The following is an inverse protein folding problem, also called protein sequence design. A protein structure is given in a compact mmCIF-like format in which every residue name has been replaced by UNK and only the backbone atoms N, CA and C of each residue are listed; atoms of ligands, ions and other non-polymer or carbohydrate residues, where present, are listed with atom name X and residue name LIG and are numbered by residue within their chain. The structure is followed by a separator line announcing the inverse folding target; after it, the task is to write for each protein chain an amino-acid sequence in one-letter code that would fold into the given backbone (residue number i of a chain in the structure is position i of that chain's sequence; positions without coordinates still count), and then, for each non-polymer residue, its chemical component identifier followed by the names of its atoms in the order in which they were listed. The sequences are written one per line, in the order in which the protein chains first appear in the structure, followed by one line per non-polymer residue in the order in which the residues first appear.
data_IF_038497194443
#
_entry.id   IF_038497194443
#
_cell.length_a   1.000
_cell.length_b   1.000
_cell.length_c   1.000
_cell.angle_alpha   90.00
_cell.angle_beta   90.00
_cell.angle_gamma   90.00
#
_symmetry.space_group_name_H-M   'P 1'
#
loop_
_entity.id
_entity.type
_entity.pdbx_description
1 polymer ?
#
# COMPACT_ATOMS: atom_id res chain seq x y z
N UNK A 1 7.41 7.64 1.53
CA UNK A 1 5.99 7.24 0.69
C UNK A 1 5.88 8.76 0.19
N UNK A 2 6.11 8.89 -1.39
CA UNK A 2 5.50 9.96 -1.35
C UNK A 2 4.06 9.99 -1.40
N UNK A 3 3.64 10.99 -0.65
CA UNK A 3 1.77 10.89 -0.70
C UNK A 3 2.02 11.24 -1.97
N UNK A 4 0.66 10.12 -2.58
CA UNK A 4 0.19 11.01 -3.91
C UNK A 4 -0.67 11.71 -4.13
N UNK A 5 -0.63 12.83 -4.83
CA UNK A 5 -1.66 14.20 -5.12
C UNK A 5 -3.06 13.65 -5.07
N UNK A 6 -3.79 14.15 -4.34
CA UNK A 6 -5.23 13.76 -3.73
C UNK A 6 -5.46 13.40 -2.56
N UNK A 7 -4.65 12.91 -1.94
CA UNK A 7 -4.56 12.90 -0.25
C UNK A 7 -4.80 13.55 0.08
N UNK A 8 -6.25 13.83 0.91
CA UNK A 8 -5.95 14.99 1.71
C UNK A 8 -5.69 15.04 3.35
N UNK A 9 -5.75 15.38 3.93
CA UNK A 9 -5.00 15.39 5.57
C UNK A 9 -6.11 15.28 6.38
N UNK A 10 -7.37 15.15 5.96
CA UNK A 10 -8.32 14.71 6.35
C UNK A 10 -8.27 12.65 6.11
N UNK A 11 -8.53 12.81 5.32
CA UNK A 11 -8.09 11.05 4.91
C UNK A 11 -7.23 10.61 5.70
N UNK A 12 -5.80 10.89 5.67
CA UNK A 12 -4.67 10.93 6.27
C UNK A 12 -5.25 10.92 8.12
N UNK A 13 -5.64 11.56 8.24
CA UNK A 13 -6.11 11.97 9.65
C UNK A 13 -7.10 10.79 10.28
N UNK A 14 -8.16 10.29 9.57
CA UNK A 14 -9.23 9.48 9.58
C UNK A 14 -8.12 8.20 9.70
N UNK A 15 -7.17 7.91 8.67
CA UNK A 15 -6.55 6.57 8.43
C UNK A 15 -5.66 6.29 9.67
N UNK A 16 -4.87 7.23 10.27
CA UNK A 16 -4.24 7.28 11.82
C UNK A 16 -4.71 6.70 12.83
N UNK A 17 -6.84 7.08 12.93
CA UNK A 17 -7.87 6.67 13.53
C UNK A 17 -7.80 4.96 13.69
N UNK A 18 -7.75 4.80 12.45
CA UNK A 18 -7.78 3.03 11.52
C UNK A 18 -6.78 2.71 12.35
N UNK A 19 -5.46 3.12 12.64
CA UNK A 19 -4.21 2.33 13.11
C UNK A 19 -3.60 2.39 12.30
N UNK A 20 -3.52 2.96 11.03
CA UNK A 20 -2.75 2.91 9.95
C UNK A 20 -1.30 4.20 10.43
N UNK A 21 0.06 3.69 10.27
CA UNK A 21 1.20 4.07 10.84
C UNK A 21 2.17 4.79 9.57
N UNK A 22 3.14 5.91 9.55
CA UNK A 22 3.80 6.37 8.25
C UNK A 22 5.53 5.28 9.29
N UNK A 23 5.83 4.66 8.14
CA UNK A 23 6.61 3.89 8.47
C UNK A 23 8.30 4.80 8.70
N UNK A 24 8.54 5.39 9.61
CA UNK A 24 9.41 6.61 9.99
C UNK A 24 10.71 5.68 10.11
N UNK A 25 11.24 4.37 10.27
CA UNK A 25 12.03 3.25 9.95
C UNK A 25 11.98 2.84 9.24
N UNK A 26 13.63 2.13 8.63
CA UNK A 26 13.40 1.06 7.76
C UNK A 26 14.04 -0.39 7.46
N UNK A 27 14.28 -0.59 8.87
CA UNK A 27 15.30 -1.94 8.82
C UNK A 27 14.16 -3.20 8.88
N UNK A 28 12.63 -3.11 9.45
CA UNK A 28 11.54 -4.03 9.34
C UNK A 28 10.54 -3.77 9.04
N UNK A 29 11.08 -3.77 7.41
CA UNK A 29 9.94 -3.46 6.29
C UNK A 29 9.03 -5.19 6.35
N UNK A 30 9.23 -6.12 7.18
CA UNK A 30 8.71 -7.33 7.22
C UNK A 30 7.50 -7.06 8.30
N UNK A 31 7.15 -6.39 8.40
CA UNK A 31 5.94 -6.07 9.69
C UNK A 31 4.65 -5.51 8.56
N UNK A 32 4.89 -4.66 7.83
CA UNK A 32 4.09 -3.82 7.09
C UNK A 32 3.17 -4.69 5.72
N UNK A 33 2.09 -4.59 5.87
CA UNK A 33 2.05 -5.26 4.50
C UNK A 33 1.56 -3.48 3.60
N UNK A 34 1.62 -4.09 1.96
CA UNK A 34 1.93 -2.80 1.26
C UNK A 34 0.33 -2.88 0.48
N UNK A 35 -0.53 -2.30 0.13
CA UNK A 35 -1.68 -2.14 -0.26
C UNK A 35 -1.68 -1.71 -1.35
N UNK A 36 -2.04 -2.39 -2.67
CA UNK A 36 -2.05 -2.10 -3.99
C UNK A 36 -1.95 -0.68 -3.98
N UNK A 37 -1.66 -0.07 -4.94
CA UNK A 37 -1.92 1.16 -5.64
C UNK A 37 -2.98 1.73 -6.10
N UNK A 38 -4.21 0.69 -6.90
CA UNK A 38 -5.25 0.63 -7.43
C UNK A 38 -6.16 0.49 -6.08
N UNK A 39 -6.03 -0.14 -4.82
CA UNK A 39 -7.07 0.62 -3.56
C UNK A 39 -6.99 1.89 -2.96
N UNK A 40 -5.54 1.98 -3.27
CA UNK A 40 -5.48 3.49 -3.00
C UNK A 40 -5.87 4.48 -3.15
N UNK A 41 -6.01 4.43 -4.93
CA UNK A 41 -6.88 5.53 -5.97
C UNK A 41 -8.36 5.11 -4.96
N UNK A 42 -8.79 3.97 -5.24
CA UNK A 42 -10.60 3.68 -5.06
C UNK A 42 -10.74 4.90 -3.36
N UNK A 43 -9.56 4.48 -2.32
CA UNK A 43 -9.91 4.60 -1.19
C UNK A 43 -9.48 6.10 -1.11
N UNK A 44 -8.99 7.38 -1.99
CA UNK A 44 -9.21 8.34 -2.31
C UNK A 44 -10.31 9.02 -2.66
N UNK A 45 -11.02 8.37 -3.74
CA UNK A 45 -12.03 8.86 -4.38
C UNK A 45 -13.04 8.34 -3.71
N UNK A 46 -13.26 7.67 -2.83
CA UNK A 46 -14.63 7.35 -2.07
C UNK A 46 -15.42 8.25 -1.21
N UNK A 47 -15.99 8.66 -1.19
CA UNK A 47 -17.20 9.09 -0.63
C UNK A 47 -16.91 8.35 1.18
N UNK A 48 -16.80 9.64 2.34
CA UNK A 48 -16.64 9.10 3.80
C UNK A 48 -17.07 8.35 4.29
N UNK A 49 -18.68 8.13 3.68
CA UNK A 49 -19.43 6.95 4.16
C UNK A 49 -19.24 5.25 3.53
N UNK A 50 -18.04 5.42 2.29
CA UNK A 50 -17.38 4.07 1.49
C UNK A 50 -16.26 4.29 1.75
N UNK A 51 -15.54 4.84 2.63
CA UNK A 51 -14.03 4.67 2.84
C UNK A 51 -13.95 3.61 4.08
N UNK A 52 -14.60 3.10 4.81
CA UNK A 52 -14.73 1.97 5.48
C UNK A 52 -14.35 0.73 4.71
N UNK A 53 -15.51 0.65 4.04
CA UNK A 53 -15.49 -0.46 2.80
C UNK A 53 -14.38 -0.59 2.07
N UNK A 54 -14.09 0.40 1.31
CA UNK A 54 -12.75 0.48 0.33
C UNK A 54 -11.49 -0.17 1.23
N UNK A 55 -11.72 0.58 2.50
CA UNK A 55 -10.49 0.51 3.43
C UNK A 55 -9.88 -1.30 4.06
N UNK A 56 -11.33 -2.04 4.22
CA UNK A 56 -11.46 -3.33 4.31
C UNK A 56 -10.74 -4.30 3.19
N UNK A 57 -11.16 -4.00 2.09
CA UNK A 57 -11.00 -4.16 0.66
C UNK A 57 -9.87 -4.14 0.60
N UNK A 58 -9.09 -3.15 0.56
CA UNK A 58 -7.80 -2.57 0.89
C UNK A 58 -6.56 -3.29 1.71
N UNK A 59 -6.96 -3.89 2.63
CA UNK A 59 -6.38 -4.48 3.94
C UNK A 59 -6.49 -6.35 2.84
N UNK A 60 -7.38 -6.13 2.76
CA UNK A 60 -7.41 -8.26 2.04
C UNK A 60 -6.80 -8.39 1.15
N UNK A 61 -6.53 -7.13 0.37
CA UNK A 61 -5.36 -7.24 -1.00
C UNK A 61 -3.80 -6.80 -0.48
N UNK A 62 -3.76 -6.68 0.59
CA UNK A 62 -2.40 -6.02 1.47
C UNK A 62 -1.75 -7.21 1.41
N UNK A 63 -0.96 -7.39 0.42
CA UNK A 63 0.40 -8.06 0.52
C UNK A 63 1.40 -7.57 1.16
N UNK A 64 2.43 -9.16 2.14
CA UNK A 64 3.53 -9.18 2.19
C UNK A 64 4.12 -8.36 1.24
N UNK A 65 5.26 -7.38 0.82
CA UNK A 65 6.05 -7.00 0.25
C UNK A 65 6.90 -8.60 0.31
N UNK A 66 7.72 -8.82 -0.84
CA UNK A 66 8.61 -10.19 -0.91
C UNK A 66 9.90 -9.52 -0.49
N UNK A 67 10.54 -9.96 -0.32
CA UNK A 67 11.84 -9.30 0.59
C UNK A 67 12.44 -9.59 -0.89
N UNK A 68 12.78 -8.23 -1.45
CA UNK A 68 13.57 -8.41 -2.54
C UNK A 68 15.18 -8.91 -2.08
N UNK A 69 15.57 -10.40 -2.23
CA UNK A 69 16.66 -10.42 -1.01
C UNK A 69 16.49 -12.08 -1.05
N UNK A 70 15.41 -12.76 -0.99
CA UNK A 70 15.06 -13.72 -2.13
C UNK A 70 14.79 -14.20 -2.90
N UNK A 71 15.82 -14.94 -3.81
CA UNK A 71 16.28 -14.89 -5.49
C UNK A 71 15.65 -15.65 -6.17
N UNK A 72 14.31 -14.43 -6.13
CA UNK A 72 13.20 -15.18 -7.16
C UNK A 72 12.63 -14.20 -8.38
N UNK A 73 13.57 -13.38 -8.42
CA UNK A 73 13.64 -12.40 -9.76
C UNK A 73 14.62 -13.30 -10.93
N UNK A 74 14.10 -14.38 -11.50
CA UNK A 74 14.54 -14.07 -13.07
C UNK A 74 14.07 -12.97 -13.80
N UNK A 75 15.13 -12.42 -14.53
CA UNK A 75 14.58 -11.08 -15.05
C UNK A 75 14.34 -12.50 -17.00
N UNK A 76 13.35 -12.72 -17.61
CA UNK A 76 13.41 -13.47 -18.81
C UNK A 76 14.18 -13.02 -19.76
N UNK A 77 15.22 -14.22 -19.74
CA UNK A 77 16.27 -14.31 -20.18
C UNK A 77 16.01 -14.16 -21.61
N UNK A 78 16.51 -12.63 -22.37
CA UNK A 78 16.46 -11.96 -23.38
C UNK A 78 17.26 -13.20 -24.38
N UNK A 79 16.54 -13.87 -25.11
CA UNK A 79 16.74 -14.78 -26.20
C UNK A 79 17.36 -13.66 -27.22
N UNK A 80 18.51 -13.63 -27.23
CA UNK A 80 19.26 -12.53 -28.73
C UNK A 80 19.26 -13.81 -29.71
N UNK A 81 18.75 -14.23 -30.63
CA UNK A 81 19.12 -15.04 -32.15
C UNK A 81 19.65 -13.89 -32.49
#
# INVERSE_FOLDING_TARGET
MRVQAGFSGELWHWLLEQGWREVRYRPDRRRYREIPASCVTELIDAPPEERQPALAFGVEKASRRPNVGDGAFQPPSLLRH
#
